data_IF_013503825278
#
_entry.id   IF_013503825278
#
_cell.length_a   1.000
_cell.length_b   1.000
_cell.length_c   1.000
_cell.angle_alpha   90.00
_cell.angle_beta   90.00
_cell.angle_gamma   90.00
#
_symmetry.space_group_name_H-M   'P 1'
#
loop_
_entity.id
_entity.type
_entity.pdbx_description
1 polymer ?
#
# COMPACT_ATOMS: atom_id res chain seq x y z
N UNK A 1 19.59 3.87 12.06
CA UNK A 1 19.81 5.14 11.14
C UNK A 1 19.21 6.04 11.15
N UNK A 2 19.48 7.29 10.71
CA UNK A 2 18.81 8.63 10.81
C UNK A 2 17.80 8.02 9.66
N UNK A 3 16.47 8.18 10.22
CA UNK A 3 15.30 8.70 8.68
C UNK A 3 15.75 9.64 7.94
N UNK A 4 16.00 9.55 6.75
CA UNK A 4 16.24 10.50 5.91
C UNK A 4 14.94 11.95 6.23
N UNK A 5 15.33 12.83 6.29
CA UNK A 5 14.56 13.69 6.03
C UNK A 5 13.73 13.84 4.76
N UNK A 6 12.49 14.62 4.37
CA UNK A 6 12.25 15.60 3.56
C UNK A 6 13.65 16.06 2.71
N UNK A 7 14.11 16.58 3.05
CA UNK A 7 14.60 17.69 2.65
C UNK A 7 16.13 16.89 2.21
N UNK A 8 16.46 15.94 3.00
CA UNK A 8 17.52 15.12 2.68
C UNK A 8 17.43 14.08 1.08
N UNK A 9 16.05 13.60 1.42
CA UNK A 9 15.26 12.92 0.66
C UNK A 9 15.17 13.75 -0.92
N UNK A 10 14.71 15.01 -0.95
CA UNK A 10 14.85 15.53 -2.23
C UNK A 10 16.17 16.23 -2.51
N UNK A 11 17.48 16.27 -1.75
CA UNK A 11 18.65 17.07 -2.04
C UNK A 11 19.12 15.42 -3.04
N UNK A 12 18.78 14.36 -2.27
CA UNK A 12 19.15 12.98 -3.34
C UNK A 12 19.18 12.99 -4.33
N UNK A 13 17.61 13.34 -4.54
CA UNK A 13 17.19 13.02 -5.99
C UNK A 13 17.76 13.75 -6.63
N UNK A 14 17.94 15.26 -6.08
CA UNK A 14 18.59 16.42 -7.11
C UNK A 14 20.07 15.57 -7.72
N UNK A 15 20.77 15.20 -6.57
CA UNK A 15 22.00 14.62 -7.28
C UNK A 15 22.02 13.72 -7.76
N UNK A 16 20.93 12.82 -8.13
CA UNK A 16 21.15 11.72 -8.88
C UNK A 16 20.23 12.14 -10.03
N UNK A 17 19.95 13.41 -10.23
CA UNK A 17 19.62 13.74 -11.36
C UNK A 17 18.27 13.41 -11.97
N UNK A 18 17.40 13.48 -10.84
CA UNK A 18 16.15 13.94 -11.28
C UNK A 18 15.72 14.88 -11.41
N UNK A 19 14.72 15.18 -12.47
CA UNK A 19 13.98 16.67 -13.06
C UNK A 19 12.22 16.87 -12.98
N UNK A 20 11.55 15.50 -12.70
CA UNK A 20 10.23 15.74 -12.85
C UNK A 20 9.93 15.95 -11.48
N UNK A 21 8.50 16.61 -11.68
CA UNK A 21 7.89 17.53 -10.40
C UNK A 21 7.64 16.16 -9.59
N UNK A 22 7.71 16.63 -8.61
CA UNK A 22 7.60 15.70 -7.08
C UNK A 22 6.10 15.94 -6.52
N UNK A 23 5.43 15.63 -6.25
CA UNK A 23 4.00 15.97 -5.25
C UNK A 23 4.97 15.24 -3.70
N UNK A 24 4.44 16.16 -2.46
CA UNK A 24 4.85 15.29 -1.03
C UNK A 24 2.83 15.83 -0.82
N UNK A 25 2.36 14.65 -0.20
CA UNK A 25 1.04 14.81 0.38
C UNK A 25 1.35 14.33 1.97
N UNK A 26 0.69 15.25 2.83
CA UNK A 26 0.28 15.15 4.06
C UNK A 26 -0.94 15.34 4.54
N UNK A 27 -1.18 15.30 5.91
CA UNK A 27 -2.37 15.34 6.64
C UNK A 27 -2.82 17.17 7.00
N UNK A 28 -3.97 16.68 6.77
CA UNK A 28 -5.09 18.21 7.12
C UNK A 28 -3.84 19.54 8.11
N UNK A 29 -3.50 20.50 7.92
CA UNK A 29 -2.91 21.16 8.66
C UNK A 29 -1.12 21.35 8.60
N UNK A 30 -0.79 20.28 7.57
CA UNK A 30 1.02 19.61 7.81
C UNK A 30 1.23 20.70 6.58
N UNK A 31 0.84 21.46 5.43
CA UNK A 31 1.16 21.95 4.11
C UNK A 31 2.34 22.95 4.65
N UNK A 32 1.90 23.81 5.76
CA UNK A 32 2.98 25.16 6.14
C UNK A 32 4.55 24.22 6.49
N UNK A 33 4.42 23.34 7.79
CA UNK A 33 5.53 22.38 8.34
C UNK A 33 5.85 21.81 6.90
N UNK A 34 5.76 21.59 6.16
CA UNK A 34 5.94 20.67 4.71
C UNK A 34 7.10 21.44 3.94
N UNK A 35 6.00 22.74 3.18
CA UNK A 35 6.77 23.57 2.86
C UNK A 35 8.10 24.11 3.47
N UNK A 36 8.14 24.28 5.41
CA UNK A 36 9.34 24.63 6.00
C UNK A 36 10.40 23.52 5.58
N UNK A 37 9.98 22.73 5.62
CA UNK A 37 10.59 20.82 5.63
C UNK A 37 11.45 20.91 4.14
N UNK A 38 10.85 21.37 3.04
CA UNK A 38 11.33 21.49 1.56
C UNK A 38 12.27 22.24 1.44
N UNK A 39 12.40 23.54 2.55
CA UNK A 39 13.21 24.93 2.17
C UNK A 39 14.53 24.50 2.84
N UNK A 40 14.37 24.22 4.25
CA UNK A 40 15.38 23.43 5.22
C UNK A 40 16.32 22.81 4.28
N UNK A 41 16.86 23.32 3.84
CA UNK A 41 18.04 22.34 2.79
C UNK A 41 18.15 22.57 1.30
N UNK A 42 17.32 23.10 0.98
CA UNK A 42 16.98 22.69 -0.57
C UNK A 42 16.74 23.97 -1.03
N UNK A 43 17.78 25.09 -1.12
CA UNK A 43 18.05 26.49 -2.18
C UNK A 43 17.92 26.42 -3.10
N UNK A 44 18.33 24.91 -3.60
CA UNK A 44 18.52 24.43 -5.23
C UNK A 44 17.36 22.89 -4.99
N UNK A 45 16.40 22.56 -4.81
CA UNK A 45 15.88 21.61 -5.95
C UNK A 45 16.01 21.92 -7.36
N UNK A 46 16.39 20.80 -8.10
CA UNK A 46 16.35 21.35 -9.41
C UNK A 46 15.23 20.76 -10.27
N UNK A 47 14.12 20.54 -9.67
CA UNK A 47 12.80 19.91 -9.74
C UNK A 47 11.67 20.91 -9.35
N UNK A 48 10.47 21.13 -9.80
CA UNK A 48 9.26 21.65 -9.16
C UNK A 48 9.00 20.54 -7.95
N UNK A 49 8.35 21.04 -6.50
CA UNK A 49 7.81 20.17 -5.46
C UNK A 49 6.87 20.92 -5.13
N UNK A 50 5.63 20.27 -5.30
CA UNK A 50 4.02 20.71 -4.54
C UNK A 50 3.72 19.89 -3.16
N UNK A 51 3.13 20.81 -2.74
CA UNK A 51 2.68 19.85 -1.08
C UNK A 51 0.83 20.14 -1.31
N UNK A 52 0.27 18.82 -0.84
CA UNK A 52 -0.83 18.63 -0.90
C UNK A 52 -1.32 18.02 -0.03
N UNK A 53 -2.28 18.66 1.00
CA UNK A 53 -3.21 18.04 1.77
C UNK A 53 -3.88 17.01 1.66
N UNK A 54 -4.34 15.85 2.20
CA UNK A 54 -5.24 14.70 2.27
C UNK A 54 -5.94 14.98 3.49
N UNK A 55 -7.03 14.65 3.38
CA UNK A 55 -8.16 14.13 4.50
C UNK A 55 -8.06 12.57 4.39
N UNK A 56 -8.96 12.24 5.34
CA UNK A 56 -9.57 10.72 5.24
C UNK A 56 -10.38 10.59 4.21
N UNK A 57 -10.23 9.33 3.40
CA UNK A 57 -10.85 9.27 2.00
C UNK A 57 -10.69 10.12 1.04
N UNK A 58 -9.53 11.20 1.28
CA UNK A 58 -9.36 11.48 -0.25
C UNK A 58 -8.21 10.62 -0.76
N UNK A 59 -8.02 10.45 -2.43
CA UNK A 59 -8.12 9.72 -2.99
C UNK A 59 -7.18 10.57 -4.20
N UNK A 60 -5.46 10.43 -4.12
CA UNK A 60 -5.14 10.18 -5.50
C UNK A 60 -4.67 9.47 -6.64
N UNK A 61 -5.51 9.89 -7.65
CA UNK A 61 -5.38 8.81 -9.27
C UNK A 61 -4.01 8.89 -9.61
N UNK A 62 -3.58 7.94 -10.15
CA UNK A 62 -2.61 7.66 -10.50
C UNK A 62 -2.95 6.60 -12.22
N UNK A 63 -1.89 6.49 -12.84
CA UNK A 63 -1.95 5.12 -13.99
C UNK A 63 -2.21 4.16 -13.73
N UNK A 64 -3.06 3.31 -13.50
CA UNK A 64 -3.15 2.08 -13.00
C UNK A 64 -3.31 1.73 -11.39
N UNK A 65 -3.38 2.56 -10.51
CA UNK A 65 -3.77 2.42 -9.50
C UNK A 65 -4.06 4.02 -8.73
N UNK A 66 -4.81 3.65 -7.55
CA UNK A 66 -4.88 5.03 -6.53
C UNK A 66 -4.75 4.74 -5.25
N UNK A 67 -4.54 5.79 -4.49
CA UNK A 67 -3.74 6.11 -3.27
C UNK A 67 -4.89 6.87 -2.01
N UNK A 68 -5.38 5.99 -1.02
CA UNK A 68 -6.39 6.37 -0.15
C UNK A 68 -5.82 6.72 0.50
N UNK A 69 -5.61 8.07 1.30
CA UNK A 69 -5.54 8.61 2.75
C UNK A 69 -6.69 7.76 3.70
N UNK A 70 -6.07 7.49 4.80
CA UNK A 70 -7.03 7.20 6.03
C UNK A 70 -7.08 7.57 7.46
N UNK A 71 -7.67 7.29 8.71
CA UNK A 71 -7.14 7.71 10.03
C UNK A 71 -6.49 6.80 10.04
N UNK A 72 -6.21 7.37 11.08
CA UNK A 72 -5.03 6.98 12.02
C UNK A 72 -5.30 7.65 13.38
N UNK A 73 -4.64 6.67 14.47
CA UNK A 73 -5.11 6.95 16.04
C UNK A 73 -3.14 7.63 16.40
N UNK A 74 -3.10 8.48 15.85
CA UNK A 74 -1.36 9.22 16.57
C UNK A 74 -1.14 10.26 17.63
N UNK A 75 -2.56 10.72 18.02
CA UNK A 75 -2.72 12.25 18.60
C UNK A 75 -2.22 13.57 18.32
N UNK A 76 -1.68 13.57 17.23
CA UNK A 76 -1.82 14.91 16.10
C UNK A 76 -2.06 13.65 14.83
N UNK A 77 -2.23 16.01 13.85
CA UNK A 77 -2.97 15.47 12.71
C UNK A 77 -2.36 14.43 11.89
N UNK A 78 -2.32 12.76 11.20
CA UNK A 78 -2.11 11.83 10.97
C UNK A 78 -2.83 11.36 10.04
N UNK A 79 -2.32 10.32 8.84
CA UNK A 79 -2.87 9.70 7.67
C UNK A 79 -2.16 8.46 7.47
N UNK A 80 -2.66 7.41 7.30
CA UNK A 80 -1.78 6.26 6.54
C UNK A 80 -2.66 6.49 5.19
N UNK A 81 -2.34 5.52 4.23
CA UNK A 81 -2.11 5.36 3.27
C UNK A 81 -2.49 3.89 2.83
N UNK A 82 -3.51 3.93 1.29
CA UNK A 82 -3.70 2.37 1.22
C UNK A 82 -3.78 3.04 -0.48
N UNK A 83 -2.89 2.20 -1.09
CA UNK A 83 -2.30 1.72 -2.50
C UNK A 83 -3.52 0.77 -3.36
N UNK A 84 -4.41 0.83 -4.22
CA UNK A 84 -5.70 0.12 -4.58
C UNK A 84 -5.23 0.29 -6.29
N UNK A 85 -4.76 -0.73 -6.72
CA UNK A 85 -4.73 -1.39 -8.10
C UNK A 85 -6.25 -1.46 -7.79
N UNK A 86 -6.72 -1.54 -9.53
CA UNK A 86 -8.20 -1.80 -10.40
C UNK A 86 -8.31 -2.81 -10.64
N UNK A 87 -10.15 -3.33 -10.44
CA UNK A 87 -10.10 -4.80 -10.73
C UNK A 87 -9.52 -4.98 -12.20
N UNK A 88 -9.15 -6.09 -12.53
CA UNK A 88 -8.56 -6.23 -13.54
C UNK A 88 -9.63 -7.29 -14.61
N UNK A 89 -9.37 -7.58 -15.59
CA UNK A 89 -10.56 -8.23 -16.31
C UNK A 89 -10.40 -9.98 -15.87
N UNK A 90 -11.30 -10.56 -16.42
CA UNK A 90 -11.62 -11.83 -15.97
C UNK A 90 -10.79 -12.58 -16.81
N UNK A 91 -10.41 -13.89 -16.69
CA UNK A 91 -9.38 -14.72 -17.66
C UNK A 91 -9.82 -15.69 -18.74
N UNK A 92 -9.64 -15.00 -19.93
CA UNK A 92 -10.34 -15.12 -21.04
C UNK A 92 -10.32 -17.21 -21.88
N UNK A 93 -11.46 -17.44 -21.76
CA UNK A 93 -11.40 -19.29 -21.89
C UNK A 93 -10.96 -19.02 -23.93
N UNK A 94 -9.90 -19.34 -23.94
CA UNK A 94 -9.40 -19.09 -25.26
C UNK A 94 -9.53 -20.40 -25.86
N UNK A 95 -9.95 -21.77 -24.90
CA UNK A 95 -10.36 -23.43 -25.96
C UNK A 95 -11.74 -22.92 -25.94
N UNK A 96 -12.74 -22.61 -24.90
CA UNK A 96 -13.76 -22.59 -25.26
C UNK A 96 -14.25 -21.20 -26.35
N UNK A 97 -13.55 -20.29 -26.42
CA UNK A 97 -13.59 -19.40 -27.52
C UNK A 97 -13.84 -20.03 -28.69
N UNK A 98 -12.53 -21.18 -29.28
CA UNK A 98 -11.82 -21.45 -30.35
C UNK A 98 -13.70 -22.49 -30.55
N UNK A 99 -13.98 -23.50 -29.59
CA UNK A 99 -15.08 -23.61 -29.68
C UNK A 99 -16.48 -23.56 -30.41
N UNK A 100 -16.74 -22.09 -29.64
CA UNK A 100 -17.81 -21.72 -30.46
C UNK A 100 -17.82 -20.43 -31.55
N UNK A 101 -16.12 -21.23 -32.10
CA UNK A 101 -16.32 -20.49 -33.43
C UNK A 101 -15.82 -18.84 -33.87
N UNK A 102 -15.17 -18.48 -32.67
CA UNK A 102 -14.46 -17.37 -32.34
C UNK A 102 -13.23 -17.41 -32.99
N UNK A 103 -13.18 -16.54 -34.28
CA UNK A 103 -11.64 -16.41 -34.80
C UNK A 103 -10.57 -15.82 -34.11
N UNK A 104 -9.58 -16.70 -34.04
CA UNK A 104 -8.21 -15.93 -32.93
C UNK A 104 -8.01 -14.66 -33.54
N UNK A 105 -7.53 -13.99 -32.96
CA UNK A 105 -6.42 -12.29 -32.89
C UNK A 105 -7.69 -11.38 -32.27
N UNK A 106 -8.11 -10.54 -33.21
CA UNK A 106 -8.84 -9.24 -32.73
C UNK A 106 -9.91 -9.61 -32.12
N UNK A 107 -10.91 -10.19 -32.56
CA UNK A 107 -12.57 -10.71 -31.62
C UNK A 107 -12.33 -11.26 -30.54
N UNK A 108 -10.88 -11.98 -29.87
CA UNK A 108 -10.30 -12.28 -28.59
C UNK A 108 -10.56 -11.28 -28.46
N UNK A 109 -9.84 -9.54 -28.44
CA UNK A 109 -9.17 -8.90 -27.60
C UNK A 109 -10.39 -7.99 -27.39
N UNK A 110 -11.65 -7.99 -28.65
CA UNK A 110 -12.96 -7.48 -28.41
C UNK A 110 -13.59 -8.31 -27.42
N UNK A 111 -14.20 -9.38 -27.48
CA UNK A 111 -14.76 -10.23 -26.35
C UNK A 111 -14.28 -10.03 -25.15
N UNK A 112 -13.06 -9.80 -24.88
CA UNK A 112 -12.28 -9.47 -23.74
C UNK A 112 -12.30 -8.14 -23.19
N UNK A 113 -12.94 -7.20 -23.73
CA UNK A 113 -13.09 -5.98 -23.67
C UNK A 113 -14.56 -5.56 -23.37
N UNK A 114 -15.32 -6.49 -23.39
CA UNK A 114 -16.78 -6.74 -23.29
C UNK A 114 -17.70 -6.64 -24.33
N UNK A 115 -16.82 -7.06 -25.60
CA UNK A 115 -17.89 -6.41 -27.12
C UNK A 115 -18.43 -8.10 -27.27
N UNK A 116 -19.34 -7.69 -27.85
CA UNK A 116 -19.94 -8.97 -28.27
C UNK A 116 -19.01 -9.12 -29.92
N UNK A 117 -18.95 -10.60 -30.00
CA UNK A 117 -18.63 -11.08 -31.47
C UNK A 117 -19.78 -12.15 -32.41
N UNK A 118 -19.61 -11.33 -33.63
CA UNK A 118 -21.14 -12.88 -34.43
C UNK A 118 -19.51 -13.57 -34.71
N UNK A 119 -19.91 -14.86 -34.97
CA UNK A 119 -19.53 -15.76 -35.50
C UNK A 119 -20.68 -16.72 -36.50
N UNK A 120 -20.28 -17.55 -37.53
CA UNK A 120 -21.40 -18.20 -38.00
C UNK A 120 -22.68 -19.07 -37.29
N UNK A 121 -22.28 -19.32 -36.16
CA UNK A 121 -23.03 -20.02 -35.55
C UNK A 121 -24.12 -19.09 -34.57
N UNK A 122 -23.91 -17.47 -34.93
CA UNK A 122 -24.58 -16.60 -34.02
C UNK A 122 -24.08 -15.48 -33.07
N UNK A 123 -23.99 -15.61 -32.19
CA UNK A 123 -22.83 -14.28 -31.26
C UNK A 123 -22.71 -14.88 -29.96
N UNK A 124 -21.08 -14.82 -29.86
CA UNK A 124 -20.80 -15.00 -28.45
C UNK A 124 -20.82 -13.72 -27.74
N UNK A 125 -21.20 -13.89 -26.55
CA UNK A 125 -21.09 -12.80 -25.51
C UNK A 125 -19.99 -12.98 -24.64
N UNK A 126 -19.22 -11.97 -24.30
CA UNK A 126 -18.02 -11.80 -23.20
C UNK A 126 -18.41 -12.81 -22.24
N UNK A 127 -19.52 -12.86 -21.34
CA UNK A 127 -19.84 -13.96 -20.34
C UNK A 127 -20.03 -14.56 -20.70
N UNK A 128 -19.50 -15.74 -21.71
CA UNK A 128 -19.41 -17.03 -21.80
C UNK A 128 -18.16 -17.21 -22.40
N UNK A 129 -17.32 -16.69 -22.58
CA UNK A 129 -15.85 -16.89 -22.65
C UNK A 129 -14.42 -16.23 -21.79
N UNK A 130 -14.86 -15.24 -20.73
CA UNK A 130 -14.70 -13.82 -20.40
C UNK A 130 -15.31 -14.48 -18.86
N UNK A 131 -14.20 -15.21 -17.95
CA UNK A 131 -14.10 -15.14 -16.12
C UNK A 131 -15.06 -13.99 -15.41
N UNK A 132 -15.09 -14.04 -13.90
CA UNK A 132 -15.46 -13.10 -13.22
C UNK A 132 -14.01 -12.09 -13.47
N UNK A 133 -14.56 -10.87 -13.25
CA UNK A 133 -13.68 -9.68 -12.42
C UNK A 133 -12.20 -10.21 -11.47
N UNK A 134 -11.12 -9.83 -11.43
CA UNK A 134 -10.43 -10.14 -10.71
C UNK A 134 -9.80 -8.83 -10.16
N UNK A 135 -9.57 -8.95 -8.82
CA UNK A 135 -9.26 -7.48 -7.76
C UNK A 135 -8.05 -7.37 -7.76
N UNK A 136 -7.60 -5.87 -8.27
CA UNK A 136 -5.99 -5.91 -8.08
C UNK A 136 -5.46 -5.32 -6.90
N UNK A 137 -4.33 -5.80 -6.68
CA UNK A 137 -3.77 -5.57 -5.19
C UNK A 137 -3.88 -4.38 -4.52
N UNK A 138 -3.53 -4.73 -3.43
CA UNK A 138 -4.03 -3.52 -2.04
C UNK A 138 -3.09 -3.59 -1.25
N UNK A 139 -2.26 -2.67 -0.94
CA UNK A 139 -1.31 -2.41 -0.13
C UNK A 139 -1.47 -1.07 0.84
N UNK A 140 -1.16 -1.56 2.31
CA UNK A 140 -1.63 -0.58 3.38
C UNK A 140 -0.29 0.17 4.26
N UNK A 141 -0.08 1.36 4.37
CA UNK A 141 0.72 1.94 4.94
C UNK A 141 0.18 2.61 6.25
N UNK A 142 0.55 2.49 7.38
CA UNK A 142 -0.02 2.70 8.54
C UNK A 142 0.29 4.23 8.93
N UNK A 143 1.72 4.36 8.49
CA UNK A 143 2.38 5.81 9.38
C UNK A 143 2.75 5.12 10.75
N UNK A 144 2.71 6.07 11.86
CA UNK A 144 2.40 5.79 12.97
C UNK A 144 1.33 6.29 13.60
N UNK A 145 0.85 4.98 14.46
CA UNK A 145 -0.72 5.32 15.10
C UNK A 145 -0.73 3.95 16.10
N UNK A 146 -1.96 4.23 16.72
CA UNK A 146 -2.05 2.98 17.46
C UNK A 146 -2.82 2.04 17.28
N UNK A 147 -3.38 1.01 17.17
CA UNK A 147 -4.16 -0.27 16.87
C UNK A 147 -5.06 0.74 16.83
N UNK A 148 -6.42 0.93 15.95
CA UNK A 148 -7.65 1.40 15.29
C UNK A 148 -8.58 0.86 14.72
N UNK A 149 -10.17 0.78 14.98
CA UNK A 149 -10.86 0.45 14.10
C UNK A 149 -10.50 0.76 12.25
N UNK A 150 -10.51 2.01 12.24
CA UNK A 150 -10.07 2.72 11.09
C UNK A 150 -8.77 1.74 10.59
N UNK A 151 -7.92 1.44 11.33
CA UNK A 151 -7.03 1.05 10.40
C UNK A 151 -7.35 -0.32 9.70
N UNK A 152 -7.90 -0.98 11.12
CA UNK A 152 -8.67 -2.88 10.76
C UNK A 152 -9.11 -2.32 8.78
N UNK A 153 -10.31 -1.46 9.32
CA UNK A 153 -11.46 -1.41 7.89
C UNK A 153 -10.28 -0.86 6.71
N UNK A 154 -9.09 -0.27 6.62
CA UNK A 154 -8.79 0.54 5.78
C UNK A 154 -7.26 -1.07 5.05
N UNK A 155 -6.91 -1.57 6.01
CA UNK A 155 -6.16 -3.20 5.78
C UNK A 155 -7.38 -4.14 5.52
N UNK A 156 -8.47 -4.53 5.63
CA UNK A 156 -9.41 -5.14 5.45
C UNK A 156 -8.73 -6.18 4.19
N UNK A 157 -8.70 -7.78 4.22
CA UNK A 157 -8.37 -8.18 3.14
C UNK A 157 -6.88 -7.54 2.36
N UNK A 158 -6.21 -6.68 2.41
CA UNK A 158 -5.26 -6.24 1.75
C UNK A 158 -3.96 -7.38 1.65
N UNK A 159 -3.56 -7.00 0.51
CA UNK A 159 -2.36 -8.49 0.20
C UNK A 159 -1.07 -7.90 0.80
N UNK A 160 -0.61 -6.66 1.37
CA UNK A 160 0.27 -5.76 2.79
C UNK A 160 0.01 -5.46 3.11
N UNK A 161 0.30 -5.38 4.67
CA UNK A 161 0.28 -4.29 5.46
C UNK A 161 1.39 -4.40 5.87
N UNK A 162 1.77 -2.80 5.97
CA UNK A 162 3.38 -2.07 6.75
C UNK A 162 2.74 -1.42 7.84
N UNK A 163 2.79 -1.66 9.13
CA UNK A 163 2.47 -1.43 9.99
C UNK A 163 3.36 -0.60 10.72
N UNK A 164 3.41 0.15 11.98
CA UNK A 164 4.29 0.20 12.64
C UNK A 164 4.35 -0.23 14.02
N UNK A 165 5.44 -0.73 14.41
CA UNK A 165 5.83 -1.43 15.84
C UNK A 165 6.93 -0.76 16.73
N UNK A 166 6.77 0.48 17.19
CA UNK A 166 7.87 0.83 17.86
C UNK A 166 8.21 0.34 18.97
N UNK A 167 7.28 -0.45 19.87
CA UNK A 167 7.75 -1.26 20.73
C UNK A 167 7.24 -2.53 21.07
N UNK A 168 7.48 -3.21 22.34
CA UNK A 168 7.07 -4.25 22.37
C UNK A 168 5.70 -4.51 23.21
N UNK A 169 5.27 -5.53 24.04
CA UNK A 169 4.02 -5.13 24.96
C UNK A 169 4.37 -5.00 26.34
N UNK A 170 5.83 -5.49 26.45
CA UNK A 170 6.39 -4.69 27.79
C UNK A 170 6.29 -3.39 28.02
N UNK A 171 6.39 -2.78 27.09
CA UNK A 171 6.24 -1.43 27.19
C UNK A 171 5.09 -0.97 26.71
N UNK A 172 3.90 -1.22 26.51
CA UNK A 172 2.39 -0.88 26.24
C UNK A 172 2.23 0.64 26.46
N UNK A 173 2.05 0.87 28.11
CA UNK A 173 1.72 2.20 28.39
C UNK A 173 2.16 3.10 27.54
N UNK A 174 3.86 3.10 27.62
CA UNK A 174 4.13 4.16 26.69
C UNK A 174 3.93 4.12 25.13
N UNK A 175 3.81 2.95 24.21
CA UNK A 175 3.34 3.10 23.24
C UNK A 175 2.37 3.29 23.37
N UNK A 176 0.96 3.42 23.84
CA UNK A 176 -0.54 4.31 24.64
C UNK A 176 0.19 5.82 24.58
N UNK A 177 1.18 6.51 25.73
CA UNK A 177 1.15 7.33 25.69
C UNK A 177 1.31 8.28 24.59
N UNK A 178 2.59 7.84 23.73
CA UNK A 178 3.45 8.23 22.71
C UNK A 178 2.29 8.11 21.23
N UNK A 179 1.24 7.47 21.61
CA UNK A 179 0.64 7.42 19.89
C UNK A 179 0.97 6.23 18.54
N UNK A 180 2.03 5.42 19.66
CA UNK A 180 2.29 4.49 19.10
C UNK A 180 1.55 2.83 19.11
N UNK A 181 2.11 1.98 18.13
CA UNK A 181 1.90 0.28 18.78
C UNK A 181 2.85 -0.47 18.72
N UNK A 182 2.72 -1.65 19.98
CA UNK A 182 3.54 -2.88 20.20
C UNK A 182 3.33 -3.72 18.79
N UNK A 183 4.50 -4.48 19.14
CA UNK A 183 4.40 -5.45 17.86
C UNK A 183 3.23 -6.74 17.81
N UNK A 184 3.32 -6.90 19.31
CA UNK A 184 1.76 -7.82 19.18
C UNK A 184 -0.08 -6.39 19.02
N UNK A 185 0.28 -5.73 19.28
CA UNK A 185 -0.94 -4.81 18.51
C UNK A 185 -1.29 -4.39 17.30
N UNK A 186 0.02 -4.58 16.31
CA UNK A 186 0.26 -4.35 15.02
C UNK A 186 -0.24 -6.08 14.56
N UNK A 187 0.29 -7.30 15.05
CA UNK A 187 -0.13 -7.97 14.63
C UNK A 187 -1.51 -8.53 15.18
N UNK A 188 -1.79 -7.85 15.95
CA UNK A 188 -3.48 -8.24 15.95
C UNK A 188 -4.40 -7.19 14.59
N UNK A 189 -3.97 -6.04 14.74
CA UNK A 189 -4.52 -5.56 13.69
C UNK A 189 -4.64 -6.11 12.43
N UNK A 190 -3.12 -6.79 11.80
CA UNK A 190 -3.22 -7.26 10.54
C UNK A 190 -4.14 -9.19 11.22
N UNK A 191 -4.18 -9.54 11.73
CA UNK A 191 -5.34 -11.02 12.31
C UNK A 191 -6.61 -11.10 12.02
N UNK A 192 -6.77 -9.35 12.06
CA UNK A 192 -8.55 -9.11 12.73
C UNK A 192 -9.07 -8.44 11.04
N UNK A 193 -7.92 -8.18 9.95
CA UNK A 193 -7.83 -7.33 8.82
C UNK A 193 -8.02 -8.09 8.14
N UNK A 194 -7.41 -9.91 8.73
CA UNK A 194 -6.97 -10.83 7.68
C UNK A 194 -6.05 -10.52 6.30
N UNK A 195 -5.35 -9.54 6.80
CA UNK A 195 -3.66 -9.43 5.58
C UNK A 195 -3.40 -10.55 5.02
N UNK A 196 -3.04 -10.46 4.10
CA UNK A 196 -2.33 -11.63 3.76
C UNK A 196 -0.73 -11.73 3.69
N UNK A 197 -0.13 -10.47 4.15
CA UNK A 197 1.40 -10.14 4.72
C UNK A 197 1.19 -8.83 5.48
N UNK A 198 2.05 -9.51 6.69
CA UNK A 198 2.66 -8.45 7.46
C UNK A 198 4.03 -7.97 7.28
N UNK A 199 4.27 -6.56 7.50
CA UNK A 199 5.82 -5.64 7.54
C UNK A 199 5.76 -5.05 8.89
N UNK A 200 6.25 -5.54 10.07
CA UNK A 200 6.72 -4.21 10.81
C UNK A 200 7.84 -3.62 10.33
N UNK A 201 7.44 -1.66 10.97
CA UNK A 201 8.48 -1.23 10.31
C UNK A 201 8.36 -0.05 11.51
N UNK A 202 8.92 1.38 11.38
CA UNK A 202 9.19 2.27 12.68
C UNK A 202 9.67 1.89 14.32
N UNK A 203 10.45 0.80 13.59
CA UNK A 203 11.43 0.10 15.31
C UNK A 203 11.77 0.94 15.73
N UNK A 204 11.77 0.74 17.05
CA UNK A 204 12.48 1.92 18.53
C UNK A 204 13.99 1.94 18.15
N UNK A 205 14.88 2.52 18.36
CA UNK A 205 16.34 2.90 18.00
C UNK A 205 17.00 1.65 19.34
N UNK A 206 16.18 1.15 20.44
CA UNK A 206 16.64 0.27 21.44
C UNK A 206 16.59 -1.19 20.67
N UNK A 207 15.84 -1.69 19.60
CA UNK A 207 15.95 -2.89 19.09
C UNK A 207 17.06 -2.97 18.13
N UNK A 208 17.18 -1.40 17.75
CA UNK A 208 18.53 -1.72 16.11
C UNK A 208 19.55 -2.78 15.96
N UNK A 209 19.94 -3.00 17.37
CA UNK A 209 20.76 -4.55 17.50
C UNK A 209 20.16 -5.99 17.51
N UNK A 210 18.92 -6.13 17.74
CA UNK A 210 18.09 -7.27 17.85
C UNK A 210 16.61 -6.49 17.75
N UNK A 211 16.06 -7.11 16.76
CA UNK A 211 15.10 -6.91 16.32
C UNK A 211 13.93 -8.28 17.10
N UNK A 212 14.49 -9.47 17.99
CA UNK A 212 13.89 -10.73 17.84
C UNK A 212 12.77 -10.61 19.01
N UNK A 213 13.16 -9.38 19.49
CA UNK A 213 12.02 -9.27 20.80
C UNK A 213 10.30 -8.87 20.04
N UNK A 214 11.12 -7.73 18.75
CA UNK A 214 9.48 -7.27 18.46
C UNK A 214 8.70 -8.55 17.57
N UNK A 215 10.06 -9.51 16.61
CA UNK A 215 9.09 -10.52 15.84
C UNK A 215 8.75 -11.56 16.40
N UNK A 216 9.04 -11.98 17.77
CA UNK A 216 8.80 -13.19 18.40
C UNK A 216 7.57 -13.15 18.77
N UNK A 217 7.22 -11.47 19.31
CA UNK A 217 5.99 -11.08 20.12
C UNK A 217 4.86 -11.27 18.87
N UNK A 218 5.12 -10.61 18.05
CA UNK A 218 4.10 -10.33 16.19
C UNK A 218 4.16 -12.22 16.38
N UNK A 219 4.54 -12.82 15.83
CA UNK A 219 4.74 -13.80 15.42
C UNK A 219 3.75 -14.68 16.38
N UNK A 220 3.71 -14.48 17.34
CA UNK A 220 2.76 -15.20 18.61
C UNK A 220 1.40 -15.01 17.99
N UNK A 221 1.21 -13.86 17.46
CA UNK A 221 -0.06 -13.24 17.00
C UNK A 221 -0.84 -13.56 15.43
N UNK A 222 0.16 -13.56 14.39
CA UNK A 222 0.68 -13.90 12.91
C UNK A 222 1.91 -14.50 12.75
N UNK A 223 2.07 -15.70 12.33
CA UNK A 223 3.26 -16.09 12.28
C UNK A 223 3.96 -16.03 11.16
N UNK A 224 3.50 -15.25 10.03
CA UNK A 224 4.33 -14.91 9.08
C UNK A 224 4.76 -14.02 8.78
N UNK A 225 4.46 -13.20 9.94
CA UNK A 225 5.17 -11.59 10.25
C UNK A 225 6.44 -11.49 9.88
N UNK A 226 6.85 -10.48 9.28
CA UNK A 226 8.24 -9.78 9.06
C UNK A 226 8.63 -8.92 9.71
N UNK A 227 9.96 -8.65 9.75
CA UNK A 227 10.32 -6.83 10.34
C UNK A 227 10.70 -6.34 9.52
N UNK A 228 10.94 -5.02 8.89
CA UNK A 228 11.37 -4.51 7.64
C UNK A 228 12.78 -3.84 7.67
N UNK A 229 13.44 -3.93 6.99
CA UNK A 229 14.77 -3.63 7.41
C UNK A 229 15.01 -2.77 5.79
N UNK A 230 16.12 -1.69 5.67
CA UNK A 230 16.83 -1.08 4.61
C UNK A 230 16.67 -1.75 3.66
N UNK A 231 16.45 -1.20 2.16
CA UNK A 231 16.67 -2.21 1.25
C UNK A 231 15.53 -3.67 1.36
N UNK A 232 15.13 -3.42 2.05
CA UNK A 232 14.01 -5.03 2.00
C UNK A 232 13.05 -5.16 0.28
N UNK A 233 13.05 -6.11 -0.42
CA UNK A 233 11.47 -6.05 -1.27
C UNK A 233 10.81 -7.20 -0.69
N UNK A 234 9.89 -6.79 -0.85
CA UNK A 234 8.49 -7.38 -0.45
C UNK A 234 7.55 -7.66 -2.03
N UNK A 235 7.72 -8.64 -2.21
CA UNK A 235 6.87 -9.59 -3.42
C UNK A 235 5.49 -9.08 -3.19
N UNK A 236 4.32 -8.90 -3.76
CA UNK A 236 2.99 -8.63 -3.50
C UNK A 236 2.53 -9.46 -4.83
N UNK A 237 2.03 -10.60 -4.96
CA UNK A 237 1.97 -11.65 -6.27
C UNK A 237 0.28 -11.27 -5.90
N UNK A 238 -0.47 -11.07 -7.37
CA UNK A 238 -2.08 -11.40 -7.01
C UNK A 238 -2.30 -12.66 -6.45
N UNK A 239 -3.72 -12.36 -5.95
CA UNK A 239 -4.23 -13.03 -5.41
C UNK A 239 -4.49 -14.76 -5.73
N UNK A 240 -4.71 -14.82 -7.64
CA UNK A 240 -4.78 -16.03 -8.02
C UNK A 240 -3.46 -16.49 -8.49
N UNK A 241 -2.10 -16.21 -8.08
CA UNK A 241 -1.02 -16.18 -8.41
C UNK A 241 -0.27 -17.15 -6.87
N UNK A 242 -0.99 -17.29 -6.10
CA UNK A 242 -0.82 -17.22 -4.74
C UNK A 242 -0.73 -19.17 -4.38
N UNK A 243 0.64 -19.22 -4.63
CA UNK A 243 0.67 -20.77 -4.42
C UNK A 243 0.04 -21.33 -2.66
#
# INVERSE_FOLDING_TARGET
MATPSISGLLRTMGLQGHRDPVEIFGPSGSREVLLVAVRLGADRVPFPVTVRELSPGDAVERDGYRVVAFDVSHGVSAVGYALQEPERLGRFDVELARNLGVPEGPAFGRLHRGETVEVPGGEVRPGQVVGPTRRGRRVVYTGDTRPADSVVQAAQGADLLIHEATFTEEEKDRANETGHSTAAGAAAVAHEAQVEQLVLTHLSARYSDDVTPLRTEAAGVYPEVRVGRDGMIVEVPFPEDRE
#
